data_IF_842218093777
#
_entry.id   IF_842218093777
#
_cell.length_a   1.000
_cell.length_b   1.000
_cell.length_c   1.000
_cell.angle_alpha   90.00
_cell.angle_beta   90.00
_cell.angle_gamma   90.00
#
_symmetry.space_group_name_H-M   'P 1'
#
loop_
_entity.id
_entity.type
_entity.pdbx_description
1 polymer ?
#
# COMPACT_ATOMS: atom_id res chain seq x y z
N UNK A 1 -63.75 31.85 48.45
CA UNK A 1 -63.32 32.57 47.27
C UNK A 1 -62.34 31.09 47.32
N UNK A 2 -61.91 29.72 46.85
CA UNK A 2 -60.96 28.84 46.67
C UNK A 2 -60.29 28.76 46.08
N UNK A 3 -58.61 29.44 45.61
CA UNK A 3 -57.97 29.74 44.46
C UNK A 3 -57.81 27.95 44.23
N UNK A 4 -58.04 27.13 43.00
CA UNK A 4 -57.20 26.13 42.42
C UNK A 4 -55.87 26.06 42.75
N UNK A 5 -54.89 24.95 43.11
CA UNK A 5 -53.50 24.85 42.76
C UNK A 5 -53.47 23.90 41.39
N UNK A 6 -52.51 24.64 40.00
CA UNK A 6 -52.35 23.55 38.97
C UNK A 6 -51.34 22.93 39.36
N UNK A 7 -50.93 21.75 39.26
CA UNK A 7 -49.87 21.06 39.36
C UNK A 7 -49.48 20.95 38.02
N UNK A 8 -47.85 21.52 37.57
CA UNK A 8 -47.46 21.27 36.06
C UNK A 8 -46.50 20.17 36.55
N UNK A 9 -46.66 19.11 36.31
CA UNK A 9 -46.61 17.59 35.33
C UNK A 9 -45.44 17.67 34.22
N UNK A 10 -43.80 17.96 35.00
CA UNK A 10 -42.98 17.87 34.18
C UNK A 10 -42.35 16.66 33.23
N UNK A 11 -42.78 16.32 32.77
CA UNK A 11 -42.60 14.68 31.67
C UNK A 11 -41.00 15.22 31.34
N UNK A 12 -40.04 14.61 32.19
CA UNK A 12 -38.28 14.57 31.60
C UNK A 12 -38.36 13.53 30.46
N UNK A 13 -38.71 13.48 28.94
CA UNK A 13 -37.96 12.75 28.55
C UNK A 13 -37.15 12.65 28.32
N UNK A 14 -36.25 11.30 28.88
CA UNK A 14 -34.64 10.55 28.63
C UNK A 14 -34.77 10.36 27.28
N UNK A 15 -34.39 10.98 26.65
CA UNK A 15 -34.03 10.73 25.43
C UNK A 15 -32.42 9.49 25.27
N UNK A 16 -33.08 8.36 24.94
CA UNK A 16 -32.00 7.00 24.87
C UNK A 16 -31.08 7.05 23.29
N UNK A 17 -29.97 7.54 23.71
CA UNK A 17 -29.20 7.98 21.99
C UNK A 17 -28.72 6.15 22.02
N UNK A 18 -29.27 5.54 20.77
CA UNK A 18 -28.90 4.50 20.35
C UNK A 18 -27.98 4.87 19.57
N UNK A 19 -26.76 4.99 19.93
CA UNK A 19 -25.50 4.75 19.62
C UNK A 19 -25.55 3.36 18.40
N UNK A 20 -25.46 3.89 17.35
CA UNK A 20 -25.57 2.58 16.45
C UNK A 20 -24.09 1.79 16.44
N UNK A 21 -23.86 0.55 16.84
CA UNK A 21 -22.31 0.20 16.77
C UNK A 21 -21.82 0.41 15.59
N UNK A 22 -20.41 0.91 15.26
CA UNK A 22 -19.84 0.56 14.34
C UNK A 22 -19.60 -0.59 13.94
N UNK A 23 -19.67 -0.86 12.86
CA UNK A 23 -19.04 -1.90 12.35
C UNK A 23 -17.95 -2.52 12.31
N UNK A 24 -17.66 -3.93 13.32
CA UNK A 24 -16.23 -4.06 13.32
C UNK A 24 -15.46 -4.35 12.29
N UNK A 25 -13.78 -3.66 12.22
CA UNK A 25 -13.39 -3.81 10.96
C UNK A 25 -13.29 -5.79 10.73
N UNK A 26 -13.20 -5.72 9.40
CA UNK A 26 -13.02 -7.23 9.33
C UNK A 26 -11.74 -7.66 9.12
N UNK A 27 -11.43 -9.03 9.38
CA UNK A 27 -9.83 -9.83 9.33
C UNK A 27 -10.03 -11.08 8.59
N UNK A 28 -8.82 -10.93 7.86
CA UNK A 28 -8.61 -12.23 7.24
C UNK A 28 -6.90 -12.88 7.63
N UNK A 29 -7.25 -13.89 7.92
CA UNK A 29 -5.97 -15.05 8.07
C UNK A 29 -5.60 -15.84 6.99
N UNK A 30 -3.96 -15.53 6.51
CA UNK A 30 -4.09 -16.36 5.69
C UNK A 30 -2.60 -16.91 5.57
N UNK A 31 -2.40 -18.17 5.18
CA UNK A 31 -0.91 -18.34 5.16
C UNK A 31 -0.05 -17.87 3.40
N UNK A 32 0.65 -17.78 3.81
CA UNK A 32 1.65 -17.03 2.19
C UNK A 32 2.87 -17.34 1.95
N UNK A 33 3.29 -18.12 0.96
CA UNK A 33 4.64 -18.38 0.64
C UNK A 33 4.79 -17.41 -0.86
N UNK A 34 6.05 -17.53 -0.53
CA UNK A 34 6.95 -16.34 -1.38
C UNK A 34 8.24 -16.89 -2.11
N UNK A 35 8.44 -17.60 -3.12
CA UNK A 35 9.33 -18.07 -3.64
C UNK A 35 10.02 -17.20 -4.43
N UNK A 36 11.37 -17.48 -4.30
CA UNK A 36 12.53 -15.88 -5.73
C UNK A 36 13.16 -17.44 -5.73
N UNK A 37 13.27 -17.75 -7.46
CA UNK A 37 14.02 -18.29 -8.02
C UNK A 37 15.37 -17.61 -8.66
N UNK A 38 17.02 -17.73 -8.36
CA UNK A 38 17.89 -16.84 -9.43
C UNK A 38 18.25 -17.67 -10.07
N UNK A 39 18.10 -17.47 -11.51
CA UNK A 39 18.64 -18.39 -12.63
C UNK A 39 19.62 -17.86 -13.42
N UNK A 40 20.32 -18.44 -14.29
CA UNK A 40 21.25 -17.74 -15.17
C UNK A 40 22.50 -17.29 -14.95
N UNK A 41 23.18 -17.73 -13.90
CA UNK A 41 23.94 -17.05 -12.92
C UNK A 41 25.29 -17.41 -14.00
N UNK A 42 26.27 -16.22 -14.30
CA UNK A 42 27.06 -16.78 -15.48
C UNK A 42 28.68 -17.96 -14.78
N UNK A 43 28.82 -18.37 -15.34
CA UNK A 43 29.89 -19.36 -14.65
C UNK A 43 30.98 -18.41 -14.40
N UNK A 44 32.08 -18.25 -13.81
CA UNK A 44 33.00 -17.17 -13.06
C UNK A 44 32.74 -15.96 -13.00
N UNK A 45 31.07 -15.49 -12.42
CA UNK A 45 30.54 -14.71 -11.75
C UNK A 45 31.65 -14.55 -10.66
N UNK A 46 31.82 -13.23 -10.19
CA UNK A 46 32.36 -13.22 -9.06
C UNK A 46 31.65 -12.92 -7.63
N UNK A 47 30.62 -11.99 -7.54
CA UNK A 47 29.91 -12.12 -6.53
C UNK A 47 27.80 -11.85 -7.13
N UNK A 48 27.00 -12.37 -6.29
CA UNK A 48 25.87 -12.40 -6.43
C UNK A 48 25.31 -11.76 -5.53
N UNK A 49 24.34 -10.27 -5.50
CA UNK A 49 23.89 -10.17 -4.78
C UNK A 49 21.98 -10.46 -5.08
N UNK A 50 21.65 -10.96 -3.55
CA UNK A 50 19.76 -11.04 -4.06
C UNK A 50 18.92 -9.91 -2.61
N UNK A 51 18.46 -9.14 -2.62
CA UNK A 51 17.25 -8.68 -2.06
C UNK A 51 15.96 -9.26 -1.91
N UNK A 52 15.28 -9.52 -1.19
CA UNK A 52 13.81 -10.30 -1.27
C UNK A 52 12.72 -9.34 0.12
N UNK A 53 11.66 -8.99 -0.57
CA UNK A 53 10.65 -8.14 0.45
C UNK A 53 10.41 -8.97 1.48
N UNK A 54 10.33 -8.47 2.37
CA UNK A 54 10.20 -9.07 3.92
C UNK A 54 8.93 -8.38 4.71
N UNK A 55 7.24 -8.73 4.40
CA UNK A 55 6.82 -7.81 5.21
C UNK A 55 7.13 -7.87 6.59
N UNK A 56 6.26 -6.81 7.09
CA UNK A 56 6.39 -6.59 8.61
C UNK A 56 4.77 -6.28 8.99
N UNK A 57 5.16 -6.10 11.05
CA UNK A 57 3.75 -5.95 11.50
C UNK A 57 3.35 -4.75 11.14
N UNK A 58 2.21 -3.82 11.09
CA UNK A 58 1.75 -2.40 11.38
C UNK A 58 1.00 -2.62 12.29
N UNK A 59 0.03 -1.46 12.55
CA UNK A 59 -1.51 -1.29 13.09
C UNK A 59 -2.61 -2.10 12.58
N UNK A 60 -2.53 -2.30 11.62
CA UNK A 60 -3.72 -3.77 10.59
C UNK A 60 -3.11 -4.89 10.54
N UNK A 61 -1.87 -5.04 10.38
CA UNK A 61 -1.25 -6.42 10.06
C UNK A 61 -0.26 -6.67 10.87
N UNK A 62 -0.44 -8.20 11.44
CA UNK A 62 0.35 -9.13 12.00
C UNK A 62 0.99 -9.78 11.02
N UNK A 63 2.04 -10.10 11.33
CA UNK A 63 2.84 -11.27 10.83
C UNK A 63 3.74 -12.64 11.53
N UNK A 64 3.34 -13.80 11.63
CA UNK A 64 3.76 -14.41 12.73
C UNK A 64 4.91 -15.82 11.90
N UNK A 65 5.34 -16.58 12.76
CA UNK A 65 5.57 -18.15 11.98
C UNK A 65 6.46 -18.15 10.75
N UNK A 66 6.99 -16.29 10.32
CA UNK A 66 7.94 -16.23 9.66
C UNK A 66 9.03 -17.59 9.16
N UNK A 67 9.22 -17.90 8.09
CA UNK A 67 9.97 -19.12 7.57
C UNK A 67 10.90 -18.68 6.50
N UNK A 68 12.08 -19.05 6.47
CA UNK A 68 13.23 -18.58 5.41
C UNK A 68 14.20 -19.57 5.14
N UNK A 69 13.66 -20.30 4.10
CA UNK A 69 14.74 -21.55 3.55
C UNK A 69 15.43 -21.40 2.60
N UNK A 70 16.82 -21.50 2.56
CA UNK A 70 17.68 -20.81 2.02
C UNK A 70 18.84 -21.51 2.07
N UNK A 71 19.36 -22.13 1.13
CA UNK A 71 20.76 -22.48 1.19
C UNK A 71 21.74 -22.00 0.99
N UNK A 72 22.25 -20.39 1.07
CA UNK A 72 22.76 -19.47 1.36
C UNK A 72 22.78 -18.83 2.63
N UNK A 73 23.65 -18.38 3.54
CA UNK A 73 23.19 -17.35 4.98
C UNK A 73 22.62 -15.94 4.08
N UNK A 74 21.82 -15.45 5.20
CA UNK A 74 21.47 -14.41 4.95
C UNK A 74 21.20 -13.37 5.83
N UNK A 75 21.06 -12.12 5.52
CA UNK A 75 20.53 -11.18 6.44
C UNK A 75 19.43 -10.50 6.60
N UNK A 76 18.51 -9.86 7.42
CA UNK A 76 17.42 -9.28 7.95
C UNK A 76 18.08 -7.92 7.93
N UNK A 77 17.67 -6.98 7.14
CA UNK A 77 17.87 -5.54 7.17
C UNK A 77 16.48 -4.72 7.34
N UNK A 78 16.39 -3.58 7.56
CA UNK A 78 15.92 -2.38 7.30
C UNK A 78 16.31 -0.93 6.82
N UNK A 79 15.64 -0.26 5.62
CA UNK A 79 15.81 0.77 5.22
C UNK A 79 15.70 1.57 4.74
N UNK A 80 15.27 2.26 3.41
CA UNK A 80 14.47 2.96 3.11
C UNK A 80 12.96 3.06 4.00
N UNK A 81 12.21 4.01 4.28
CA UNK A 81 11.07 4.07 4.42
C UNK A 81 10.56 2.91 5.65
N UNK A 82 11.45 2.31 6.22
CA UNK A 82 11.51 0.93 7.01
C UNK A 82 10.68 -0.17 6.29
N UNK A 83 11.22 -0.31 5.18
CA UNK A 83 11.29 -1.78 4.42
C UNK A 83 12.55 -2.51 4.89
N UNK A 84 11.67 -3.67 5.26
CA UNK A 84 12.36 -4.89 6.18
C UNK A 84 12.77 -5.83 4.54
N UNK A 85 13.86 -6.45 4.53
CA UNK A 85 14.69 -6.73 3.29
C UNK A 85 15.50 -8.13 3.81
N UNK A 86 15.23 -9.67 3.26
CA UNK A 86 16.46 -10.09 3.52
C UNK A 86 17.39 -9.94 2.74
N UNK A 87 18.41 -10.32 2.83
CA UNK A 87 19.62 -9.93 2.02
C UNK A 87 20.45 -11.56 1.74
N UNK A 88 20.67 -12.14 0.62
CA UNK A 88 22.01 -12.94 0.25
C UNK A 88 23.02 -12.06 -0.15
N UNK A 89 24.55 -12.31 0.14
CA UNK A 89 25.58 -12.34 -0.96
C UNK A 89 26.19 -13.59 -1.04
N UNK A 90 27.21 -13.55 -2.21
CA UNK A 90 27.56 -15.17 -2.36
C UNK A 90 28.66 -14.50 -3.38
N UNK A 91 29.86 -14.78 -2.73
CA UNK A 91 31.02 -14.73 -3.78
C UNK A 91 31.36 -15.91 -4.10
N UNK A 92 31.95 -16.02 -5.22
CA UNK A 92 32.25 -17.05 -6.19
C UNK A 92 31.10 -17.67 -6.09
N UNK A 93 30.17 -17.78 -7.07
CA UNK A 93 28.88 -18.73 -6.83
C UNK A 93 29.13 -19.82 -7.88
N UNK A 94 28.48 -21.09 -6.94
CA UNK A 94 28.64 -22.47 -7.64
C UNK A 94 28.02 -22.81 -8.87
N UNK A 95 26.45 -22.71 -8.18
CA UNK A 95 25.81 -22.97 -8.65
C UNK A 95 25.00 -21.82 -10.23
N UNK A 96 24.65 -22.34 -10.85
CA UNK A 96 23.97 -21.32 -12.07
C UNK A 96 22.77 -21.07 -11.38
N UNK A 97 21.81 -21.80 -10.63
CA UNK A 97 20.52 -21.44 -9.87
C UNK A 97 20.61 -21.40 -8.35
N UNK A 98 19.74 -21.05 -7.54
CA UNK A 98 19.15 -21.22 -6.53
C UNK A 98 18.17 -21.17 -5.88
N UNK A 99 17.27 -20.91 -4.86
CA UNK A 99 15.92 -20.38 -4.80
C UNK A 99 15.59 -20.55 -3.35
N UNK A 100 15.11 -19.50 -2.83
CA UNK A 100 14.76 -18.90 -1.78
C UNK A 100 12.89 -19.02 -1.25
N UNK A 101 12.94 -19.10 -0.42
CA UNK A 101 11.47 -19.19 -0.38
C UNK A 101 11.04 -18.79 1.73
N UNK A 102 10.05 -17.24 1.23
CA UNK A 102 9.67 -17.39 2.23
C UNK A 102 8.13 -17.86 2.68
N UNK A 103 7.83 -18.23 3.83
CA UNK A 103 6.69 -18.22 4.38
C UNK A 103 6.45 -17.50 5.39
N UNK A 104 5.33 -17.14 5.83
CA UNK A 104 4.22 -16.99 6.77
C UNK A 104 2.87 -16.76 7.10
N UNK A 105 2.68 -16.83 8.35
CA UNK A 105 0.98 -16.35 8.51
C UNK A 105 0.76 -14.94 9.28
N UNK A 106 -0.14 -14.35 8.00
CA UNK A 106 -0.62 -13.00 8.14
C UNK A 106 -1.83 -13.07 8.53
N UNK A 107 -2.59 -12.42 9.76
CA UNK A 107 -3.70 -11.24 10.13
C UNK A 107 -3.53 -9.98 9.51
N UNK A 108 -4.79 -9.67 8.40
CA UNK A 108 -4.90 -8.37 7.69
C UNK A 108 -6.70 -8.07 8.26
N UNK A 109 -6.47 -6.95 9.13
CA UNK A 109 -7.47 -5.98 9.69
C UNK A 109 -7.78 -5.13 8.70
N UNK A 110 -9.22 -4.77 8.28
CA UNK A 110 -9.45 -3.81 7.31
C UNK A 110 -8.69 -2.79 8.50
N UNK A 111 -8.14 -1.36 7.29
CA UNK A 111 -7.74 -0.32 7.86
C UNK A 111 -8.94 0.81 7.28
N UNK A 112 -9.57 1.04 8.10
CA UNK A 112 -10.88 2.25 8.15
C UNK A 112 -10.27 3.66 9.21
N UNK A 113 -10.22 4.57 8.25
CA UNK A 113 -9.86 5.52 9.30
C UNK A 113 -11.22 6.30 9.76
N UNK A 114 -11.73 5.86 10.87
CA UNK A 114 -12.83 5.91 11.71
C UNK A 114 -13.39 7.53 12.01
N UNK A 115 -12.57 8.61 11.94
CA UNK A 115 -12.83 9.78 11.99
C UNK A 115 -13.56 10.49 10.85
N UNK A 116 -13.49 9.96 9.64
CA UNK A 116 -14.90 10.33 8.40
C UNK A 116 -15.92 9.48 8.50
N UNK A 117 -16.38 8.68 9.46
CA UNK A 117 -17.18 7.52 9.74
C UNK A 117 -17.65 7.96 10.93
N UNK A 118 -17.47 9.49 11.38
CA UNK A 118 -18.08 9.87 12.77
C UNK A 118 -17.43 9.26 13.97
N UNK A 119 -16.34 9.19 13.69
CA UNK A 119 -15.41 8.65 15.27
C UNK A 119 -15.09 9.78 16.12
N UNK A 120 -14.57 9.41 17.31
CA UNK A 120 -13.94 10.49 17.64
C UNK A 120 -12.81 10.93 17.42
N UNK A 121 -12.89 11.99 17.94
CA UNK A 121 -11.26 13.67 17.32
C UNK A 121 -10.41 13.03 18.10
N UNK A 122 -9.03 13.24 17.30
CA UNK A 122 -7.56 12.74 17.83
C UNK A 122 -7.73 14.22 19.12
N UNK A 123 -7.27 13.81 20.30
CA UNK A 123 -6.48 14.85 21.31
C UNK A 123 -5.87 15.11 19.98
N UNK A 124 -5.38 16.85 20.56
CA UNK A 124 -3.50 17.11 19.28
C UNK A 124 -2.80 16.42 19.56
N UNK A 125 -2.61 15.37 18.39
CA UNK A 125 -1.62 14.99 18.55
C UNK A 125 -0.45 15.31 17.39
N UNK A 126 0.68 15.93 17.74
CA UNK A 126 1.69 16.36 17.03
C UNK A 126 1.86 15.31 15.79
N UNK A 127 1.99 16.71 14.66
CA UNK A 127 2.37 15.69 13.56
C UNK A 127 3.65 15.06 13.61
N UNK A 128 3.38 13.65 13.03
CA UNK A 128 4.54 12.68 12.86
C UNK A 128 5.54 13.67 12.18
N UNK A 129 7.07 13.37 13.11
CA UNK A 129 8.20 14.30 12.46
C UNK A 129 8.43 13.90 10.86
N UNK A 130 7.92 12.65 10.36
CA UNK A 130 8.21 11.51 9.52
C UNK A 130 7.75 12.52 8.01
N UNK A 131 6.29 13.39 8.67
CA UNK A 131 5.50 13.75 7.69
C UNK A 131 6.67 14.37 6.57
N UNK A 132 7.80 15.31 7.11
CA UNK A 132 8.40 15.67 5.85
C UNK A 132 9.36 14.80 4.41
N UNK A 133 9.33 13.79 4.72
CA UNK A 133 9.40 12.69 3.39
C UNK A 133 8.64 12.69 2.66
N UNK A 134 7.19 12.32 3.08
CA UNK A 134 6.35 11.90 2.20
C UNK A 134 5.41 13.52 1.55
N UNK A 135 6.36 14.53 1.45
CA UNK A 135 6.12 15.72 1.23
C UNK A 135 7.25 15.42 -0.22
N UNK A 136 8.22 14.98 -0.14
CA UNK A 136 9.11 15.04 -1.08
C UNK A 136 8.65 14.39 -2.57
N UNK A 137 8.94 15.03 -3.52
CA UNK A 137 9.01 13.98 -5.30
C UNK A 137 10.00 12.77 -5.10
N UNK A 138 9.25 12.19 -5.84
CA UNK A 138 9.50 10.65 -6.23
C UNK A 138 10.15 10.64 -7.43
N UNK A 139 11.26 10.15 -8.57
CA UNK A 139 11.99 10.45 -9.79
C UNK A 139 10.75 10.13 -10.68
N UNK A 140 9.96 9.37 -10.43
CA UNK A 140 8.66 9.20 -11.46
C UNK A 140 7.49 10.40 -11.22
N UNK A 141 8.07 11.46 -9.85
CA UNK A 141 6.78 12.12 -9.35
C UNK A 141 6.94 13.09 -9.04
N UNK A 142 7.66 14.07 -9.80
CA UNK A 142 8.15 15.10 -9.87
C UNK A 142 7.35 16.67 -9.38
N UNK A 143 7.45 17.03 -8.43
CA UNK A 143 6.58 18.24 -7.77
C UNK A 143 6.82 19.47 -8.66
N UNK A 144 7.22 19.53 -10.00
CA UNK A 144 7.33 20.66 -10.66
C UNK A 144 6.22 21.69 -10.82
N UNK A 145 6.01 22.85 -11.77
CA UNK A 145 5.18 23.63 -11.81
C UNK A 145 4.28 23.10 -12.66
N UNK A 146 4.18 22.04 -13.28
CA UNK A 146 3.02 21.36 -14.35
C UNK A 146 2.33 20.99 -13.24
N UNK A 147 2.82 19.75 -12.71
CA UNK A 147 2.01 18.81 -11.80
C UNK A 147 1.70 19.89 -10.98
N UNK A 148 1.84 21.01 -10.07
CA UNK A 148 1.33 21.53 -9.21
C UNK A 148 0.00 22.72 -9.74
N UNK A 149 0.27 23.15 -10.82
CA UNK A 149 -0.66 23.36 -11.76
C UNK A 149 -1.80 22.46 -12.82
N UNK A 150 -1.82 21.51 -12.54
CA UNK A 150 -2.67 20.42 -13.11
C UNK A 150 -3.51 19.83 -11.37
N UNK A 151 -2.76 19.76 -10.10
CA UNK A 151 -3.19 19.89 -8.91
C UNK A 151 -3.67 20.73 -8.13
N UNK A 152 -3.62 22.39 -8.81
CA UNK A 152 -4.28 23.16 -8.59
C UNK A 152 -5.66 23.16 -9.00
N UNK A 153 -5.49 23.39 -10.40
CA UNK A 153 -6.67 23.65 -11.41
C UNK A 153 -8.14 22.17 -10.75
N UNK A 154 -7.57 20.67 -10.01
CA UNK A 154 -8.54 20.42 -9.90
C UNK A 154 -9.61 20.41 -8.32
N UNK A 155 -8.57 21.17 -7.64
CA UNK A 155 -8.67 21.33 -6.22
C UNK A 155 -9.65 22.91 -6.02
N UNK A 156 -9.39 23.97 -7.26
CA UNK A 156 -10.38 25.36 -7.15
C UNK A 156 -11.61 24.40 -7.95
N UNK A 157 -11.36 23.77 -8.93
CA UNK A 157 -12.96 23.14 -9.75
C UNK A 157 -13.58 22.81 -8.88
N UNK A 158 -13.26 22.33 -7.97
CA UNK A 158 -13.92 21.17 -6.95
C UNK A 158 -13.95 22.35 -5.48
N UNK A 159 -14.05 23.79 -5.45
CA UNK A 159 -14.23 24.71 -4.28
C UNK A 159 -13.57 24.42 -3.37
N UNK A 160 -12.36 23.10 -2.87
CA UNK A 160 -11.88 22.42 -1.85
C UNK A 160 -10.59 23.40 -1.43
N UNK A 161 -10.61 23.81 0.08
CA UNK A 161 -10.15 23.91 1.03
C UNK A 161 -9.45 23.75 2.04
N UNK A 162 -9.76 22.39 2.72
CA UNK A 162 -9.26 21.56 3.51
C UNK A 162 -8.28 20.24 3.17
N UNK A 163 -7.27 20.21 3.70
CA UNK A 163 -6.48 18.58 3.22
C UNK A 163 -7.76 17.87 3.13
N UNK A 164 -8.34 17.48 3.80
CA UNK A 164 -9.35 16.62 3.46
C UNK A 164 -10.52 16.70 1.81
N UNK A 165 -10.89 17.99 2.07
CA UNK A 165 -11.79 18.10 0.86
C UNK A 165 -10.34 18.48 -0.58
N UNK A 166 -9.81 19.15 -0.10
CA UNK A 166 -8.48 18.75 -1.43
C UNK A 166 -7.71 17.33 -1.56
N UNK A 167 -7.78 16.46 -0.65
CA UNK A 167 -7.82 14.73 -1.06
C UNK A 167 -8.74 13.81 -1.60
N UNK A 168 -10.08 14.83 -1.47
CA UNK A 168 -11.36 14.30 -1.94
C UNK A 168 -11.35 14.62 -3.40
N UNK A 169 -11.41 15.97 -3.88
CA UNK A 169 -11.00 16.34 -5.03
C UNK A 169 -10.21 15.69 -5.93
N UNK A 170 -8.85 15.19 -5.46
CA UNK A 170 -7.88 14.70 -5.91
C UNK A 170 -8.12 13.11 -6.66
N UNK A 171 -8.91 12.51 -5.32
CA UNK A 171 -9.34 11.05 -5.41
C UNK A 171 -10.35 10.87 -6.59
N UNK A 172 -11.41 11.73 -6.25
CA UNK A 172 -12.35 11.71 -7.22
C UNK A 172 -12.22 12.28 -8.78
N UNK A 173 -10.95 13.34 -9.08
CA UNK A 173 -10.25 13.82 -10.28
C UNK A 173 -9.86 12.00 -10.56
N UNK A 174 -8.93 11.59 -10.27
CA UNK A 174 -8.30 9.95 -10.54
C UNK A 174 -9.43 9.12 -11.10
N UNK A 175 -10.16 9.00 -10.33
CA UNK A 175 -10.90 7.94 -10.46
C UNK A 175 -12.04 8.28 -11.63
N UNK A 176 -12.49 9.48 -11.76
CA UNK A 176 -13.54 9.67 -12.43
C UNK A 176 -12.92 9.91 -14.34
N UNK A 177 -10.99 10.25 -14.21
CA UNK A 177 -10.39 10.48 -15.57
C UNK A 177 -9.64 9.32 -16.07
N UNK A 178 -9.72 8.34 -15.03
CA UNK A 178 -8.19 7.59 -15.11
C UNK A 178 -8.77 6.11 -15.56
N UNK A 179 -8.46 5.85 -16.51
CA UNK A 179 -9.11 3.92 -16.54
C UNK A 179 -8.17 2.70 -16.14
N UNK A 180 -8.71 2.20 -15.60
CA UNK A 180 -7.26 0.64 -15.31
C UNK A 180 -7.84 -0.34 -16.41
N UNK A 181 -6.42 0.44 -17.25
CA UNK A 181 -5.97 -0.19 -18.75
C UNK A 181 -4.78 -0.33 -18.67
N UNK A 182 -4.31 -2.11 -18.77
CA UNK A 182 -3.01 -2.23 -19.05
C UNK A 182 -2.51 -2.44 -20.58
N UNK A 183 -3.21 -2.14 -21.41
CA UNK A 183 -2.68 -2.10 -22.92
C UNK A 183 -1.78 -1.14 -23.44
N UNK A 184 -1.09 -1.37 -24.13
CA UNK A 184 -0.13 -0.84 -24.72
C UNK A 184 1.45 -0.58 -24.01
N UNK A 185 1.95 0.55 -24.37
CA UNK A 185 3.53 0.64 -23.77
C UNK A 185 3.07 1.99 -22.44
N UNK A 186 4.28 1.81 -21.55
CA UNK A 186 4.82 2.77 -20.50
C UNK A 186 3.49 3.13 -19.02
N UNK A 187 2.49 2.39 -19.36
CA UNK A 187 1.33 2.07 -18.23
C UNK A 187 2.72 0.97 -16.79
N UNK A 188 2.12 0.98 -15.43
CA UNK A 188 2.68 0.59 -14.37
C UNK A 188 3.78 1.00 -13.75
N UNK A 189 4.07 1.85 -13.96
CA UNK A 189 5.54 2.60 -14.29
C UNK A 189 5.10 3.57 -13.11
N UNK A 190 3.71 3.98 -12.36
CA UNK A 190 3.16 5.24 -12.33
C UNK A 190 3.92 6.51 -12.26
N UNK A 191 4.77 6.74 -13.61
CA UNK A 191 5.28 8.07 -13.85
C UNK A 191 3.99 8.93 -13.92
N UNK A 192 4.25 10.01 -13.29
CA UNK A 192 2.79 10.87 -13.42
C UNK A 192 3.11 11.29 -14.52
N UNK A 193 3.75 11.95 -15.71
CA UNK A 193 3.03 12.46 -17.06
C UNK A 193 2.92 11.51 -17.77
N UNK A 194 2.55 10.04 -18.06
CA UNK A 194 2.42 9.35 -18.58
C UNK A 194 0.95 9.38 -17.75
N UNK A 195 0.13 8.92 -16.93
CA UNK A 195 -0.85 8.93 -15.67
C UNK A 195 -1.63 10.10 -16.71
N UNK A 196 -1.36 11.21 -16.73
CA UNK A 196 -2.20 12.40 -16.59
C UNK A 196 -2.16 12.54 -18.19
N UNK A 197 -1.70 12.37 -18.77
CA UNK A 197 -1.51 12.45 -20.34
C UNK A 197 -2.62 11.23 -20.86
N UNK A 198 -2.05 9.73 -21.11
CA UNK A 198 -2.85 9.12 -21.55
C UNK A 198 -4.40 8.45 -20.64
N UNK A 199 -4.33 9.22 -19.39
CA UNK A 199 -5.55 9.01 -18.27
C UNK A 199 -5.96 7.60 -18.45
N UNK A 200 -5.12 6.22 -18.52
CA UNK A 200 -4.94 4.80 -18.52
C UNK A 200 -3.91 4.30 -17.79
N UNK A 201 -4.04 3.21 -17.30
CA UNK A 201 -2.61 2.60 -16.60
C UNK A 201 -3.41 1.63 -15.53
N UNK A 202 -2.69 0.97 -14.54
CA UNK A 202 -2.59 0.26 -13.28
C UNK A 202 -2.82 0.76 -12.36
N UNK A 203 -2.41 0.36 -10.97
CA UNK A 203 -3.09 0.57 -9.47
C UNK A 203 -1.48 1.97 -9.82
N UNK A 204 -0.42 1.68 -9.75
CA UNK A 204 0.72 2.31 -9.76
C UNK A 204 0.90 3.99 -10.32
N UNK A 205 0.14 3.89 -11.51
CA UNK A 205 -0.03 5.20 -12.16
C UNK A 205 -1.57 6.05 -11.74
N UNK A 206 -2.45 5.42 -11.27
CA UNK A 206 -3.49 6.11 -10.58
C UNK A 206 -3.23 6.52 -9.72
N UNK A 207 -2.18 6.07 -8.38
CA UNK A 207 -1.61 5.89 -6.93
C UNK A 207 -0.88 7.49 -7.58
N UNK A 208 0.13 7.41 -8.50
CA UNK A 208 1.50 8.36 -8.83
C UNK A 208 0.44 9.31 -8.94
N UNK A 209 -0.66 9.93 -9.82
CA UNK A 209 -1.31 11.39 -10.07
C UNK A 209 -1.88 11.20 -8.63
N UNK A 210 -2.50 10.50 -7.72
CA UNK A 210 -2.80 11.10 -6.24
C UNK A 210 -2.20 11.59 -5.28
N UNK A 211 -0.53 10.86 -5.11
CA UNK A 211 -0.02 11.06 -4.55
C UNK A 211 0.96 12.53 -4.81
N UNK A 212 1.46 13.06 -6.31
CA UNK A 212 1.51 13.86 -7.00
C UNK A 212 0.80 15.14 -6.60
N UNK A 213 0.21 14.85 -7.02
CA UNK A 213 -0.97 16.70 -6.70
C UNK A 213 -1.15 16.52 -5.03
N UNK A 214 -1.50 15.47 -4.33
CA UNK A 214 -1.37 15.63 -2.62
C UNK A 214 -0.40 16.27 -2.16
N UNK A 215 0.79 15.68 -2.78
CA UNK A 215 2.27 16.78 -2.18
C UNK A 215 2.44 17.67 -3.08
N UNK A 216 1.95 17.71 -4.11
CA UNK A 216 2.01 19.38 -5.05
C UNK A 216 1.13 20.53 -4.12
N UNK A 217 -0.12 20.09 -3.36
CA UNK A 217 -0.37 20.72 -2.60
C UNK A 217 0.04 21.26 -1.19
N UNK A 218 1.20 20.18 -0.65
CA UNK A 218 1.64 20.44 0.86
C UNK A 218 1.07 19.30 1.94
N UNK A 219 -0.03 18.13 0.83
CA UNK A 219 -0.83 17.63 2.19
C UNK A 219 0.42 16.05 1.87
N UNK A 220 0.97 15.58 3.09
CA UNK A 220 2.09 14.23 2.85
C UNK A 220 1.41 12.70 2.17
N UNK A 221 1.80 12.43 1.41
CA UNK A 221 1.25 11.59 0.97
C UNK A 221 2.07 10.12 0.74
N UNK A 222 2.07 9.32 0.76
CA UNK A 222 3.08 7.92 0.76
C UNK A 222 2.18 6.76 -0.07
N UNK A 223 3.39 5.60 -0.60
CA UNK A 223 2.80 5.04 -1.38
C UNK A 223 3.19 3.92 -0.45
N UNK A 224 2.53 2.62 -0.88
CA UNK A 224 2.30 1.33 -0.52
C UNK A 224 1.98 0.32 -1.26
N UNK A 225 2.45 -0.36 -1.09
CA UNK A 225 2.65 -1.97 -2.06
C UNK A 225 2.71 -3.69 -1.17
N UNK A 226 2.05 -4.45 -1.98
CA UNK A 226 2.02 -5.88 -1.70
C UNK A 226 1.24 -6.30 -2.62
N UNK A 227 0.58 -7.45 -2.11
CA UNK A 227 -0.55 -8.24 -2.94
C UNK A 227 -1.75 -8.79 -2.56
N UNK A 228 -2.51 -8.56 -3.60
CA UNK A 228 -3.78 -8.20 -3.12
C UNK A 228 -4.16 -10.06 -3.35
N UNK A 229 -5.09 -10.42 -2.49
CA UNK A 229 -5.57 -11.77 -2.33
C UNK A 229 -7.34 -11.61 -2.67
N UNK A 230 -7.63 -12.76 -3.82
CA UNK A 230 -9.13 -12.88 -3.74
C UNK A 230 -10.00 -12.69 -2.62
N UNK A 231 -11.34 -12.39 -3.23
CA UNK A 231 -12.09 -11.73 -2.23
C UNK A 231 -12.50 -13.04 -1.46
N UNK A 232 -12.54 -13.95 -2.71
CA UNK A 232 -13.45 -15.56 -2.14
C UNK A 232 -12.10 -16.28 -1.28
N UNK A 233 -12.62 -16.80 -0.31
CA UNK A 233 -11.46 -17.18 0.78
C UNK A 233 -11.32 -18.82 0.08
N UNK A 234 -10.19 -19.03 0.07
CA UNK A 234 -9.51 -20.45 -0.29
C UNK A 234 -8.05 -20.27 -0.57
N UNK A 235 -7.30 -21.14 -1.30
CA UNK A 235 -5.77 -21.13 -1.52
C UNK A 235 -6.04 -20.69 -3.03
N UNK A 236 -4.43 -19.97 -3.50
CA UNK A 236 -4.42 -19.95 -5.02
C UNK A 236 -2.78 -19.12 -5.10
N UNK A 237 -2.21 -19.10 -6.45
CA UNK A 237 -1.36 -18.26 -6.86
C UNK A 237 -1.64 -17.23 -7.22
N UNK A 238 -1.06 -16.16 -6.91
CA UNK A 238 -0.97 -14.37 -6.67
C UNK A 238 -0.23 -14.07 -7.64
N UNK A 239 -1.19 -13.48 -9.26
CA UNK A 239 -0.34 -13.26 -10.90
C UNK A 239 0.70 -12.08 -10.17
N UNK A 240 0.48 -11.29 -9.42
CA UNK A 240 1.25 -9.92 -9.78
C UNK A 240 0.74 -8.83 -8.19
N UNK A 241 1.53 -7.79 -8.39
CA UNK A 241 1.05 -6.78 -7.19
C UNK A 241 -0.15 -6.13 -6.99
N UNK A 242 -0.76 -5.01 -6.03
CA UNK A 242 -1.34 -4.29 -5.89
C UNK A 242 -0.64 -3.21 -5.11
N UNK A 243 -1.02 -1.75 -5.35
CA UNK A 243 -0.54 -0.95 -4.72
C UNK A 243 -1.36 0.17 -4.47
N UNK A 244 -1.22 1.03 -2.80
CA UNK A 244 -2.20 1.94 -2.77
C UNK A 244 -1.81 3.28 -2.54
N UNK A 245 -2.41 4.08 -1.30
CA UNK A 245 -1.73 5.34 -1.34
C UNK A 245 -2.69 5.57 0.38
N UNK A 246 -1.86 6.31 0.98
CA UNK A 246 -2.30 7.44 2.30
C UNK A 246 -1.93 8.26 2.19
N UNK A 247 -3.09 9.32 2.53
CA UNK A 247 -2.50 10.91 2.82
C UNK A 247 -2.82 11.23 4.52
N UNK A 248 -1.96 12.13 4.81
CA UNK A 248 -2.35 12.98 6.22
C UNK A 248 -2.91 13.76 6.25
N UNK A 249 -4.15 14.39 7.06
CA UNK A 249 -5.27 15.59 7.05
C UNK A 249 -4.66 15.47 9.01
N UNK A 250 -4.49 16.71 8.64
CA UNK A 250 -4.45 17.21 10.01
C UNK A 250 -5.43 17.36 10.56
N UNK A 251 -5.61 16.74 12.12
CA UNK A 251 -6.61 16.52 13.25
C UNK A 251 -7.10 14.93 13.18
N UNK A 252 -6.92 14.42 11.72
CA UNK A 252 -7.55 12.89 11.55
C UNK A 252 -6.57 12.21 11.41
N UNK A 253 -5.35 12.34 11.00
CA UNK A 253 -4.18 11.57 10.56
C UNK A 253 -4.21 10.63 9.44
N UNK A 254 -3.36 9.52 9.15
CA UNK A 254 -2.94 8.88 8.01
C UNK A 254 -4.80 8.12 7.65
N UNK A 255 -4.75 8.66 6.40
CA UNK A 255 -6.26 8.31 5.73
C UNK A 255 -5.98 7.24 4.56
N UNK A 256 -6.41 6.33 4.31
CA UNK A 256 -5.95 5.22 3.19
C UNK A 256 -6.97 5.45 2.09
N UNK A 257 -6.34 5.69 1.09
CA UNK A 257 -7.30 5.42 -0.69
C UNK A 257 -6.81 4.77 -1.56
N UNK A 258 -7.61 3.81 -2.42
CA UNK A 258 -7.16 3.24 -3.45
C UNK A 258 -7.76 3.51 -4.57
N UNK A 259 -7.68 4.73 -5.21
CA UNK A 259 -8.49 4.99 -6.41
C UNK A 259 -8.53 4.14 -7.44
N UNK A 260 -7.47 2.95 -7.70
CA UNK A 260 -7.89 2.27 -8.36
C UNK A 260 -8.93 0.96 -8.59
N UNK A 261 -9.12 0.59 -7.31
CA UNK A 261 -10.00 -0.71 -7.05
C UNK A 261 -10.94 0.09 -6.95
N UNK A 262 -11.52 2.04 -6.15
CA UNK A 262 -12.58 2.54 -6.80
C UNK A 262 -12.98 2.73 -8.51
N UNK A 263 -12.21 3.24 -8.98
CA UNK A 263 -12.06 2.82 -10.66
C UNK A 263 -12.61 1.53 -11.05
N UNK A 264 -12.27 0.69 -10.50
CA UNK A 264 -12.96 -0.59 -11.01
C UNK A 264 -14.24 -1.40 -10.93
N UNK A 265 -14.29 -0.78 -9.17
CA UNK A 265 -15.78 -0.67 -8.66
C UNK A 265 -16.56 0.66 -8.23
N UNK A 266 -17.37 1.18 -9.24
CA UNK A 266 -17.85 2.32 -8.66
C UNK A 266 -19.03 2.02 -7.39
N UNK A 267 -19.39 1.27 -7.09
CA UNK A 267 -20.26 0.73 -5.81
C UNK A 267 -18.97 1.47 -4.74
N UNK A 268 -17.89 0.96 -4.44
CA UNK A 268 -17.24 0.67 -3.46
C UNK A 268 -15.85 2.58 -3.53
N UNK A 269 -16.74 3.16 -4.05
CA UNK A 269 -15.88 4.35 -4.35
C UNK A 269 -15.96 5.40 -2.75
N UNK A 270 -17.14 5.35 -2.68
CA UNK A 270 -17.15 6.10 -0.79
C UNK A 270 -16.12 5.18 0.20
N UNK A 271 -16.03 3.61 0.17
CA UNK A 271 -15.46 2.80 0.71
C UNK A 271 -14.09 3.49 0.51
N UNK A 272 -13.13 3.04 -0.74
CA UNK A 272 -12.29 3.37 -0.25
C UNK A 272 -11.31 4.70 -0.68
N UNK A 273 -12.50 5.67 0.01
CA UNK A 273 -11.23 7.02 0.45
C UNK A 273 -11.80 6.94 1.94
N UNK A 274 -10.70 6.00 2.61
CA UNK A 274 -10.65 6.15 3.70
C UNK A 274 -10.86 4.91 4.59
N UNK A 275 -10.65 3.70 3.30
CA UNK A 275 -10.64 2.58 3.80
C UNK A 275 -10.11 1.34 2.83
N UNK A 276 -9.38 0.76 3.35
CA UNK A 276 -8.54 -0.56 2.78
C UNK A 276 -9.33 -1.76 2.96
N UNK A 277 -9.62 -2.89 2.17
CA UNK A 277 -10.13 -4.02 2.75
C UNK A 277 -8.99 -5.05 3.49
N UNK A 278 -9.10 -6.13 3.92
CA UNK A 278 -8.38 -7.28 4.77
C UNK A 278 -7.87 -7.71 3.50
N UNK A 279 -8.32 -7.50 2.17
CA UNK A 279 -7.67 -8.38 1.00
C UNK A 279 -6.60 -8.27 0.28
N UNK A 280 -5.70 -7.89 1.52
CA UNK A 280 -4.20 -7.95 0.87
C UNK A 280 -2.98 -8.36 1.93
N UNK A 281 -1.92 -8.26 1.69
CA UNK A 281 -0.46 -8.14 2.41
C UNK A 281 0.45 -7.01 2.07
N UNK A 282 0.74 -5.98 2.86
CA UNK A 282 1.49 -5.28 3.01
C UNK A 282 2.95 -5.67 2.57
N UNK A 283 4.00 -5.43 1.59
CA UNK A 283 5.04 -5.65 1.64
C UNK A 283 6.27 -4.15 1.84
N UNK A 284 5.98 -3.45 1.54
CA UNK A 284 6.78 -2.11 1.76
C UNK A 284 5.76 -0.97 1.24
N UNK A 285 6.69 0.21 1.70
CA UNK A 285 6.33 1.50 1.40
C UNK A 285 7.55 2.46 0.59
N UNK A 286 6.98 3.48 0.37
CA UNK A 286 7.50 4.41 -0.40
C UNK A 286 8.40 3.84 -2.17
N UNK A 287 8.75 4.88 -2.47
CA UNK A 287 9.36 4.84 -4.15
C UNK A 287 10.29 5.07 -3.83
N UNK A 288 11.39 5.04 -5.04
CA UNK A 288 12.98 5.35 -4.75
C UNK A 288 13.64 4.78 -3.81
N UNK A 289 13.02 3.15 -3.53
CA UNK A 289 13.85 2.89 -2.36
C UNK A 289 15.36 2.26 -2.65
N UNK A 290 15.99 2.83 -1.67
CA UNK A 290 17.29 2.04 -1.31
C UNK A 290 17.20 1.01 -0.64
N UNK A 291 17.86 -0.13 -0.56
CA UNK A 291 18.29 -1.35 -0.45
C UNK A 291 18.95 -1.32 0.92
N UNK A 292 19.09 -2.57 1.78
CA UNK A 292 20.28 -2.52 2.54
C UNK A 292 20.56 -4.16 2.77
N UNK A 293 22.28 -4.14 2.21
CA UNK A 293 23.30 -3.28 1.74
C UNK A 293 22.79 -2.81 0.27
N UNK A 294 23.13 -1.26 0.35
CA UNK A 294 22.75 -0.45 -1.09
C UNK A 294 23.43 -1.43 -2.20
N UNK A 295 22.07 -1.66 -2.93
CA UNK A 295 22.34 -2.01 -4.20
C UNK A 295 23.21 -1.11 -5.20
N UNK A 296 23.87 -1.92 -6.10
CA UNK A 296 24.87 -1.16 -7.25
C UNK A 296 24.02 0.00 -7.99
N UNK A 297 22.69 -0.64 -8.32
CA UNK A 297 21.97 -0.33 -9.67
C UNK A 297 21.37 1.18 -8.77
N UNK A 298 20.37 1.44 -9.38
CA UNK A 298 19.22 2.43 -9.20
C UNK A 298 18.59 2.45 -8.08
N UNK A 299 17.96 3.41 -7.28
CA UNK A 299 16.84 3.33 -6.33
C UNK A 299 15.87 2.94 -6.98
N UNK A 300 15.19 1.79 -6.52
CA UNK A 300 14.02 0.63 -6.81
C UNK A 300 13.14 1.95 -7.12
N UNK A 301 11.64 1.74 -8.38
CA UNK A 301 11.00 2.63 -7.99
C UNK A 301 10.21 1.59 -6.87
N UNK A 302 10.03 0.66 -6.70
CA UNK A 302 8.90 0.21 -5.27
C UNK A 302 9.69 -1.01 -5.38
N UNK A 303 9.23 -1.74 -4.06
CA UNK A 303 9.82 -3.05 -3.72
C UNK A 303 9.16 -3.59 -3.23
N UNK A 304 8.50 -4.63 -4.26
CA UNK A 304 7.31 -5.58 -4.07
C UNK A 304 7.75 -6.62 -4.62
N UNK A 305 9.18 -7.17 -5.27
CA UNK A 305 9.53 -8.64 -5.76
C UNK A 305 10.73 -8.66 -5.66
N UNK A 306 11.53 -9.41 -5.78
CA UNK A 306 13.53 -9.61 -5.78
C UNK A 306 13.88 -9.13 -6.48
N UNK A 307 14.79 -8.56 -6.36
CA UNK A 307 15.80 -7.56 -6.94
C UNK A 307 17.09 -8.29 -6.43
N UNK A 308 17.91 -8.71 -7.85
CA UNK A 308 19.31 -9.37 -7.86
C UNK A 308 20.25 -8.27 -8.63
N UNK A 309 21.44 -8.77 -8.18
CA UNK A 309 22.59 -8.40 -9.02
C UNK A 309 23.50 -9.10 -9.24
N UNK A 310 24.15 -9.42 -10.51
CA UNK A 310 25.57 -10.07 -10.35
C UNK A 310 26.60 -9.56 -11.19
N UNK A 311 27.81 -9.52 -10.19
CA UNK A 311 28.81 -8.40 -10.58
C UNK A 311 28.60 -7.44 -10.71
N UNK A 312 27.32 -6.58 -9.48
CA UNK A 312 26.89 -5.36 -9.70
C UNK A 312 26.15 -4.71 -10.66
N UNK A 313 25.51 -5.90 -11.19
CA UNK A 313 24.49 -5.08 -12.36
C UNK A 313 23.44 -6.35 -12.61
N UNK A 314 22.30 -5.41 -12.27
CA UNK A 314 21.04 -6.36 -12.63
C UNK A 314 20.60 -7.13 -14.08
N UNK A 315 20.75 -8.22 -13.80
CA UNK A 315 20.27 -9.08 -15.30
C UNK A 315 18.77 -9.39 -15.60
N UNK A 316 17.92 -8.49 -15.08
CA UNK A 316 16.52 -8.26 -15.31
C UNK A 316 15.64 -8.67 -14.21
N UNK A 317 14.38 -9.08 -14.76
CA UNK A 317 13.74 -9.89 -13.42
C UNK A 317 14.21 -11.11 -13.20
N UNK A 318 13.78 -10.90 -11.58
CA UNK A 318 14.50 -12.42 -10.92
C UNK A 318 12.92 -12.94 -10.91
N UNK A 319 12.64 -14.27 -11.19
CA UNK A 319 12.01 -15.24 -11.38
C UNK A 319 11.46 -15.54 -9.96
N UNK A 320 10.37 -15.21 -9.45
CA UNK A 320 9.23 -15.38 -8.31
C UNK A 320 8.13 -16.08 -8.18
N UNK A 321 7.40 -16.96 -7.04
CA UNK A 321 6.42 -17.25 -7.14
C UNK A 321 5.54 -17.08 -6.10
N UNK A 322 4.04 -16.81 -5.97
CA UNK A 322 3.70 -16.05 -4.98
C UNK A 322 2.56 -17.37 -5.00
N UNK A 323 2.51 -17.72 -3.51
CA UNK A 323 1.16 -18.40 -3.37
C UNK A 323 0.03 -17.96 -1.89
N UNK A 324 -1.01 -18.29 -1.69
CA UNK A 324 -1.74 -18.42 -0.37
C UNK A 324 -2.38 -19.29 -0.37
N UNK A 325 -2.98 -19.58 1.30
CA UNK A 325 -4.14 -20.39 1.51
C UNK A 325 -4.95 -19.81 2.70
N UNK A 326 -5.84 -19.27 2.75
CA UNK A 326 -6.85 -18.57 4.12
C UNK A 326 -6.93 -19.96 5.07
N UNK A 327 -6.74 -19.56 6.30
CA UNK A 327 -6.93 -19.77 7.61
C UNK A 327 -8.39 -20.87 7.96
N UNK A 328 -8.13 -21.95 8.30
CA UNK A 328 -9.24 -22.82 7.82
C UNK A 328 -9.72 -23.32 7.03
N UNK A 329 -8.52 -23.09 5.43
CA UNK A 329 -9.38 -23.99 4.20
C UNK A 329 -8.52 -25.37 4.29
N UNK A 330 -9.13 -26.58 3.91
CA UNK A 330 -8.72 -27.76 3.47
C UNK A 330 -7.39 -27.45 3.22
N UNK A 331 -6.41 -28.54 3.99
CA UNK A 331 -5.35 -29.01 3.52
C UNK A 331 -5.62 -29.58 1.89
N UNK A 332 -5.11 -28.98 0.76
CA UNK A 332 -4.99 -29.99 -0.41
C UNK A 332 -3.69 -30.30 -0.85
N UNK A 333 -3.52 -31.41 -0.69
CA UNK A 333 -2.16 -31.89 -0.59
C UNK A 333 -1.44 -31.24 -1.74
N UNK A 334 -0.28 -31.31 -1.67
CA UNK A 334 0.75 -30.79 -2.10
C UNK A 334 0.77 -30.99 -3.35
N UNK A 335 1.14 -29.75 -4.77
CA UNK A 335 1.60 -29.59 -6.02
C UNK A 335 3.20 -30.31 -5.09
N UNK A 336 3.39 -31.47 -5.57
CA UNK A 336 4.43 -31.85 -6.25
C UNK A 336 5.42 -31.54 -7.10
#
# INVERSE_FOLDING_TARGET
>A
MKTPIVLATILAGIGVAVYAAQPQPRTRSFHFEYKTIVKDIPAGAKHVDLWVPVPHDDAYQQIKNLRIDSPYPYKIATASHQNTMLHVGIDEPKDSTFTISLSFDAARTEHIQSRLFGGPALAQEEAPKELAQYLKPDRLVPLDDQVRAWARDVVEKANAHTDLEMARAIYNHVVSTVKYDKTGKGWGRGDIYYACQERRGNCTDFHAIFMGYARALGIPARFAIGFPLPADRGEGKIAGYHCWAEFYAKGIGWVPVDASEAGKDPSKREYFFGAHDENRVEFAKGRDVLLAPRQKGEALNYFVYPYTEIDGRSPGETVYEIAYRDAGSPQTTALR
#
